data_IF_840264297564
#
_entry.id   IF_840264297564
#
_cell.length_a   1.000
_cell.length_b   1.000
_cell.length_c   1.000
_cell.angle_alpha   90.00
_cell.angle_beta   90.00
_cell.angle_gamma   90.00
#
_symmetry.space_group_name_H-M   'P 1'
#
loop_
_entity.id
_entity.type
_entity.pdbx_description
1 polymer ?
#
# COMPACT_ATOMS: atom_id res chain seq x y z
N UNK A 1 2.86 -12.43 1.78
CA UNK A 1 3.09 -11.01 1.86
C UNK A 1 4.54 -10.79 1.33
N UNK A 2 4.73 -9.30 0.33
CA UNK A 2 6.07 -9.42 0.00
C UNK A 2 6.20 -7.75 0.20
N UNK A 3 7.70 -7.22 0.33
CA UNK A 3 8.10 -5.71 0.53
C UNK A 3 8.78 -5.55 -1.15
N UNK A 4 8.02 -3.67 -1.43
CA UNK A 4 8.53 -3.53 -2.34
C UNK A 4 9.18 -2.14 -2.53
N UNK A 5 9.65 -1.32 -3.82
CA UNK A 5 10.08 -0.11 -3.07
C UNK A 5 9.31 0.55 -4.52
N UNK A 6 8.00 1.69 -4.05
CA UNK A 6 7.54 2.88 -4.98
C UNK A 6 8.58 3.84 -5.90
N UNK A 7 8.70 3.58 -7.22
CA UNK A 7 9.85 4.28 -7.96
C UNK A 7 8.77 5.26 -8.50
N UNK A 8 9.08 6.74 -8.16
CA UNK A 8 8.64 7.80 -9.46
C UNK A 8 9.05 7.99 -10.81
N UNK A 9 10.13 7.40 -11.03
CA UNK A 9 10.41 7.73 -12.55
C UNK A 9 10.44 6.40 -13.33
N UNK A 10 9.96 4.96 -12.45
CA UNK A 10 9.45 3.59 -13.11
C UNK A 10 7.92 4.20 -13.98
N UNK A 11 7.66 5.47 -13.21
CA UNK A 11 6.32 5.79 -13.53
C UNK A 11 5.87 6.80 -14.87
N UNK A 12 6.99 7.11 -15.76
CA UNK A 12 7.52 8.03 -16.87
C UNK A 12 7.55 7.47 -17.75
N UNK A 13 8.37 6.11 -18.00
CA UNK A 13 8.56 5.94 -19.07
C UNK A 13 7.71 4.32 -19.67
N UNK A 14 8.04 4.18 -20.75
CA UNK A 14 7.23 3.05 -22.04
C UNK A 14 7.78 1.86 -21.36
N UNK A 15 6.82 0.71 -21.33
CA UNK A 15 6.28 -0.50 -21.27
C UNK A 15 8.25 -1.29 -21.18
N UNK A 16 9.30 -0.77 -21.69
CA UNK A 16 9.96 -1.77 -22.03
C UNK A 16 11.17 -1.78 -20.63
N UNK A 17 10.63 -1.65 -19.66
CA UNK A 17 11.05 -2.46 -18.19
C UNK A 17 10.37 -3.29 -18.15
N UNK A 18 11.31 -5.02 -17.95
CA UNK A 18 10.86 -5.93 -17.45
C UNK A 18 10.40 -6.26 -15.87
N UNK A 19 9.55 -5.40 -15.40
CA UNK A 19 9.36 -4.76 -14.40
C UNK A 19 7.73 -6.25 -13.93
N UNK A 20 7.85 -6.44 -12.97
CA UNK A 20 7.03 -7.99 -12.50
C UNK A 20 5.28 -7.53 -12.35
N UNK A 21 5.29 -6.18 -11.96
CA UNK A 21 4.60 -4.86 -11.45
C UNK A 21 4.72 -4.22 -12.33
N UNK A 22 3.47 -3.58 -12.95
CA UNK A 22 3.58 -2.06 -13.73
C UNK A 22 2.74 -1.40 -12.73
N UNK A 23 3.17 -0.30 -12.25
CA UNK A 23 1.66 1.08 -11.48
C UNK A 23 1.55 2.26 -12.65
N UNK A 24 0.39 2.06 -12.48
CA UNK A 24 -0.44 2.61 -13.44
C UNK A 24 -0.62 4.23 -12.55
N UNK A 25 -0.15 5.31 -12.71
CA UNK A 25 -1.01 6.60 -12.24
C UNK A 25 -2.02 7.40 -12.56
N UNK A 26 -2.84 7.04 -11.94
CA UNK A 26 -4.38 7.38 -11.58
C UNK A 26 -4.78 8.94 -11.63
N UNK A 27 -4.45 9.96 -11.47
CA UNK A 27 -5.09 10.87 -11.37
C UNK A 27 -6.35 10.96 -11.45
N UNK A 28 -7.34 10.02 -12.49
CA UNK A 28 -8.93 9.55 -12.44
C UNK A 28 -9.50 8.86 -11.28
N UNK A 29 -8.49 8.49 -10.43
CA UNK A 29 -8.90 7.97 -9.43
C UNK A 29 -9.61 8.98 -8.04
N UNK A 30 -8.91 10.36 -8.64
CA UNK A 30 -9.09 11.33 -7.52
C UNK A 30 -10.22 12.21 -8.14
N UNK A 31 -10.80 12.15 -9.22
CA UNK A 31 -11.92 12.63 -9.96
C UNK A 31 -13.36 11.76 -9.87
N UNK A 32 -14.12 12.43 -9.37
CA UNK A 32 -15.21 12.04 -9.33
C UNK A 32 -16.26 11.50 -10.35
N UNK A 33 -16.02 11.76 -11.84
CA UNK A 33 -16.81 11.62 -12.66
C UNK A 33 -17.02 10.41 -13.57
N UNK A 34 -17.75 9.57 -14.14
CA UNK A 34 -17.22 8.34 -14.92
C UNK A 34 -16.77 8.20 -15.83
N UNK A 35 -16.48 9.25 -16.99
CA UNK A 35 -15.75 9.16 -17.90
C UNK A 35 -14.15 8.75 -17.67
N UNK A 36 -13.96 9.30 -17.01
CA UNK A 36 -12.36 9.48 -15.86
C UNK A 36 -12.57 7.83 -15.77
N UNK A 37 -13.12 7.33 -15.06
CA UNK A 37 -13.55 5.74 -14.97
C UNK A 37 -12.84 4.78 -16.23
N UNK A 38 -14.02 5.18 -17.26
CA UNK A 38 -14.30 4.59 -18.30
C UNK A 38 -12.41 4.71 -18.74
N UNK A 39 -11.98 6.09 -19.24
CA UNK A 39 -10.87 6.23 -19.72
C UNK A 39 -9.57 5.27 -19.19
N UNK A 40 -9.89 5.08 -17.19
CA UNK A 40 -9.09 4.45 -17.01
C UNK A 40 -8.83 2.89 -17.25
N UNK A 41 -10.14 2.53 -17.54
CA UNK A 41 -10.33 1.11 -17.72
C UNK A 41 -9.76 0.54 -19.00
N UNK A 42 -10.23 1.23 -19.99
CA UNK A 42 -9.45 1.48 -21.28
C UNK A 42 -7.78 1.18 -21.53
N UNK A 43 -7.40 2.47 -20.55
CA UNK A 43 -5.47 2.15 -20.69
C UNK A 43 -5.47 1.21 -19.90
N UNK A 44 -5.79 0.32 -18.94
CA UNK A 44 -5.37 -0.55 -18.12
C UNK A 44 -5.93 -2.16 -18.99
N UNK A 45 -7.00 -2.15 -20.11
CA UNK A 45 -7.23 -3.23 -20.82
C UNK A 45 -5.61 -2.97 -21.54
N UNK A 46 -5.10 -2.13 -21.85
CA UNK A 46 -3.96 -1.93 -22.97
C UNK A 46 -2.95 -2.57 -22.60
N UNK A 47 -3.06 -2.58 -21.19
CA UNK A 47 -1.39 -3.51 -20.42
C UNK A 47 -2.30 -4.84 -19.85
N UNK A 48 -2.61 -5.11 -20.85
CA UNK A 48 -3.24 -7.21 -20.15
C UNK A 48 -2.07 -7.87 -20.41
N UNK A 49 -2.13 -8.95 -19.47
CA UNK A 49 -0.76 -9.92 -19.56
C UNK A 49 0.17 -9.41 -18.96
N UNK A 50 0.21 -8.32 -17.75
CA UNK A 50 1.07 -7.94 -16.55
C UNK A 50 0.15 -7.51 -15.67
N UNK A 51 0.84 -7.83 -14.60
CA UNK A 51 0.30 -7.16 -13.25
C UNK A 51 0.09 -6.00 -13.29
N UNK A 52 -1.34 -5.13 -13.29
CA UNK A 52 -1.61 -3.86 -13.17
C UNK A 52 -1.96 -2.98 -11.22
N UNK A 53 -0.89 -2.14 -11.17
CA UNK A 53 -0.97 -2.06 -9.66
C UNK A 53 -1.48 -0.02 -9.61
N UNK A 54 -2.76 -0.18 -9.19
CA UNK A 54 -3.05 1.21 -9.11
C UNK A 54 -2.61 2.23 -8.25
N UNK A 55 -1.86 3.77 -8.77
CA UNK A 55 -1.31 4.28 -8.00
C UNK A 55 -1.91 5.45 -7.99
N UNK A 56 -3.05 6.01 -7.27
CA UNK A 56 -3.65 7.04 -6.84
C UNK A 56 -2.75 8.27 -6.72
N UNK A 57 -2.88 9.62 -7.49
CA UNK A 57 -1.87 10.20 -7.43
C UNK A 57 -2.79 12.00 -7.49
N UNK A 58 -2.28 12.73 -6.86
CA UNK A 58 -2.81 14.18 -6.51
C UNK A 58 -4.02 14.40 -5.61
N UNK A 59 -4.14 13.73 -5.01
CA UNK A 59 -5.10 13.57 -3.40
C UNK A 59 -5.33 12.53 -2.60
N UNK A 60 -6.60 13.01 -2.42
CA UNK A 60 -7.59 12.03 -1.22
C UNK A 60 -7.74 10.95 -2.78
N UNK A 61 -8.22 9.54 -2.04
CA UNK A 61 -9.09 8.52 -3.03
C UNK A 61 -10.72 9.55 -3.11
N UNK A 62 -11.11 9.17 -4.06
CA UNK A 62 -12.78 9.40 -3.54
C UNK A 62 -13.31 8.02 -3.30
N UNK A 63 -14.06 8.16 -2.37
CA UNK A 63 -14.66 6.81 -2.19
C UNK A 63 -15.38 6.14 -3.34
N UNK A 64 -15.20 5.07 -3.99
CA UNK A 64 -15.78 4.47 -4.86
C UNK A 64 -16.46 3.17 -3.86
N UNK A 65 -17.32 2.44 -4.88
CA UNK A 65 -18.19 1.26 -4.35
C UNK A 65 -17.52 0.28 -4.77
N UNK A 66 -18.17 -1.47 -4.44
CA UNK A 66 -17.42 -2.40 -4.69
C UNK A 66 -17.64 -2.71 -5.98
N UNK A 67 -18.69 -2.50 -6.60
CA UNK A 67 -19.06 -2.23 -7.66
C UNK A 67 -18.71 -1.88 -9.10
N UNK A 68 -18.38 -0.46 -8.43
CA UNK A 68 -17.40 0.66 -9.28
C UNK A 68 -16.01 -0.36 -9.66
N UNK A 69 -14.98 -0.98 -8.33
CA UNK A 69 -13.98 -1.28 -8.61
C UNK A 69 -14.08 -2.82 -9.55
N UNK A 70 -14.94 -3.15 -9.54
CA UNK A 70 -14.72 -4.52 -10.75
C UNK A 70 -14.95 -3.86 -12.10
N UNK A 71 -15.46 -3.07 -12.17
CA UNK A 71 -15.17 -2.42 -13.87
C UNK A 71 -13.71 -2.27 -13.95
N UNK A 72 -12.80 -1.87 -12.88
CA UNK A 72 -11.47 -1.32 -13.24
C UNK A 72 -10.41 -2.66 -13.32
N UNK A 73 -9.72 -3.15 -14.33
CA UNK A 73 -9.06 -4.33 -14.62
C UNK A 73 -7.98 -4.52 -13.90
N UNK A 74 -7.32 -4.27 -12.77
CA UNK A 74 -6.56 -4.00 -12.27
C UNK A 74 -6.14 -5.34 -10.81
N UNK A 75 -5.17 -5.80 -10.89
CA UNK A 75 -4.47 -6.68 -10.21
C UNK A 75 -4.42 -6.13 -8.20
N UNK A 76 -3.90 -4.89 -8.03
CA UNK A 76 -4.07 -4.37 -6.76
C UNK A 76 -4.15 -2.99 -6.78
N UNK A 77 -4.48 -2.34 -5.72
CA UNK A 77 -4.65 -0.94 -5.11
C UNK A 77 -3.31 -0.90 -4.25
N UNK A 78 -2.73 0.63 -4.59
CA UNK A 78 -1.82 1.12 -3.32
C UNK A 78 -2.46 2.04 -2.88
N UNK A 79 -2.28 2.09 -1.48
CA UNK A 79 -2.76 3.15 -0.54
C UNK A 79 -1.90 3.62 0.37
N UNK A 80 -1.72 4.98 0.57
CA UNK A 80 -0.58 5.05 1.84
C UNK A 80 -1.36 5.60 3.18
N UNK A 81 -2.28 4.45 4.01
CA UNK A 81 -3.35 5.01 5.05
C UNK A 81 -3.12 5.95 6.56
N UNK A 82 -1.45 6.25 6.09
CA UNK A 82 -0.83 7.19 7.72
C UNK A 82 -1.31 7.99 7.00
N UNK A 83 -0.75 8.68 5.63
CA UNK A 83 -0.94 9.95 5.11
C UNK A 83 -1.77 10.93 4.54
N UNK A 84 -2.51 9.83 4.35
CA UNK A 84 -3.82 9.29 3.54
C UNK A 84 -4.76 8.56 4.49
N UNK A 85 -5.60 8.61 5.89
CA UNK A 85 -6.44 8.03 6.04
C UNK A 85 -7.63 7.44 5.90
N UNK A 86 -7.95 8.65 4.57
CA UNK A 86 -9.32 8.46 3.86
C UNK A 86 -8.70 7.05 2.97
N UNK A 87 -8.32 6.97 2.45
CA UNK A 87 -7.71 5.54 1.89
C UNK A 87 -8.21 4.20 2.70
N UNK A 88 -8.37 4.07 3.58
CA UNK A 88 -9.01 2.92 4.40
C UNK A 88 -10.60 2.79 4.05
N UNK A 89 -11.26 3.66 3.40
CA UNK A 89 -12.56 3.60 3.15
C UNK A 89 -12.18 2.96 1.71
N UNK A 90 -11.20 3.61 0.90
CA UNK A 90 -10.83 2.76 -0.88
C UNK A 90 -10.56 1.25 -0.13
N UNK A 91 -9.52 0.79 0.60
CA UNK A 91 -9.01 -0.56 0.68
C UNK A 91 -10.76 -1.00 1.31
N UNK A 92 -11.51 -0.73 1.70
CA UNK A 92 -12.42 -1.15 2.36
C UNK A 92 -13.57 -1.81 1.57
N UNK A 93 -14.06 -1.09 0.30
CA UNK A 93 -14.75 -1.70 -0.58
C UNK A 93 -13.46 -1.68 -1.86
N UNK A 94 -12.39 -2.12 -2.19
CA UNK A 94 -11.55 -2.85 -3.03
C UNK A 94 -11.65 -4.28 -2.67
N UNK A 95 -12.00 -5.16 -3.90
CA UNK A 95 -12.42 -6.52 -3.85
C UNK A 95 -11.45 -7.52 -3.31
N UNK A 96 -11.64 -7.95 -2.12
CA UNK A 96 -10.96 -8.94 -1.50
C UNK A 96 -10.30 -10.14 -2.19
N UNK A 97 -10.65 -10.49 -3.40
CA UNK A 97 -9.43 -11.72 -3.87
C UNK A 97 -8.55 -10.82 -4.70
N UNK A 98 -8.37 -9.56 -5.10
CA UNK A 98 -7.16 -8.46 -5.35
C UNK A 98 -6.63 -8.19 -4.52
N UNK A 99 -5.06 -7.60 -4.78
CA UNK A 99 -4.01 -7.32 -3.70
C UNK A 99 -4.25 -5.58 -3.16
N UNK A 100 -3.90 -5.48 -2.14
CA UNK A 100 -3.21 -3.88 -1.37
C UNK A 100 -1.56 -3.89 -1.01
N UNK A 101 -1.75 -2.65 -1.77
CA UNK A 101 0.06 -2.59 -1.78
C UNK A 101 -0.41 -1.43 -1.01
N UNK A 102 0.64 -1.19 0.56
CA UNK A 102 0.29 -0.35 1.71
C UNK A 102 1.85 0.44 1.74
N UNK A 103 1.72 1.68 1.05
CA UNK A 103 3.06 2.25 1.12
C UNK A 103 3.39 3.17 2.56
N UNK A 104 3.99 2.42 3.49
CA UNK A 104 4.15 2.63 4.93
C UNK A 104 5.30 3.04 5.32
N UNK A 105 6.35 3.24 4.50
CA UNK A 105 7.70 3.40 4.72
C UNK A 105 7.64 4.35 4.20
N UNK A 106 8.39 5.43 4.86
CA UNK A 106 8.40 7.39 4.27
C UNK A 106 9.75 7.02 3.54
N UNK A 107 10.61 7.93 2.22
CA UNK A 107 11.57 8.36 1.76
C UNK A 107 12.42 8.40 2.69
N UNK A 108 13.92 8.20 2.38
CA UNK A 108 14.98 8.33 3.26
C UNK A 108 14.77 10.14 2.85
N UNK A 109 15.18 10.84 4.02
CA UNK A 109 15.25 12.09 3.76
C UNK A 109 14.09 12.64 4.10
N UNK A 110 12.88 11.81 4.39
CA UNK A 110 11.37 12.53 4.40
C UNK A 110 11.38 12.91 6.60
N UNK A 111 10.03 12.02 6.32
CA UNK A 111 9.36 12.40 7.98
C UNK A 111 9.79 10.55 8.36
N UNK A 112 9.90 10.86 10.05
CA UNK A 112 10.54 9.62 10.66
C UNK A 112 9.15 8.06 10.07
N UNK A 113 9.79 6.89 10.14
CA UNK A 113 8.77 5.98 9.73
C UNK A 113 7.96 5.83 11.08
N UNK A 114 6.79 5.88 11.01
CA UNK A 114 5.93 5.25 12.24
C UNK A 114 6.38 4.04 13.06
N UNK A 115 5.79 3.75 14.37
CA UNK A 115 6.60 2.65 15.21
C UNK A 115 6.11 1.07 14.63
N UNK A 116 6.98 0.34 14.42
CA UNK A 116 6.68 -0.93 13.75
C UNK A 116 5.26 -1.71 14.52
N UNK A 117 4.66 -1.51 15.15
CA UNK A 117 3.53 -1.91 15.95
C UNK A 117 2.08 -1.34 15.10
N UNK A 118 2.16 -0.18 14.96
CA UNK A 118 1.26 0.77 14.22
C UNK A 118 1.52 -0.06 13.06
N UNK A 119 2.66 0.23 11.99
CA UNK A 119 2.63 -0.56 11.07
C UNK A 119 2.30 -1.72 10.66
N UNK A 120 2.67 -2.87 11.84
CA UNK A 120 1.89 -4.20 11.25
C UNK A 120 0.52 -4.27 11.86
N UNK A 121 0.43 -2.86 12.78
CA UNK A 121 -1.59 -2.89 12.78
C UNK A 121 -2.25 -2.54 11.41
N UNK A 122 -1.48 -1.79 10.46
CA UNK A 122 -1.79 -1.43 9.38
C UNK A 122 -1.75 -2.81 8.18
N UNK A 123 -0.84 -3.61 8.41
CA UNK A 123 -0.70 -4.84 7.63
C UNK A 123 -1.90 -5.16 7.73
N UNK A 124 -2.24 -5.95 8.95
CA UNK A 124 -2.56 -7.11 9.40
C UNK A 124 -4.31 -6.52 9.48
N UNK A 125 -4.63 -5.13 9.40
CA UNK A 125 -6.34 -4.77 9.20
C UNK A 125 -6.08 -4.40 7.78
N UNK A 126 -5.41 -4.36 6.91
CA UNK A 126 -5.44 -4.47 5.57
C UNK A 126 -5.65 -5.78 5.16
N UNK A 127 -5.52 -7.25 5.82
CA UNK A 127 -5.37 -8.58 5.27
C UNK A 127 -7.11 -9.05 5.41
N UNK A 128 -7.33 -8.48 7.11
CA UNK A 128 -8.71 -8.36 7.65
C UNK A 128 -9.81 -8.04 6.67
N UNK A 129 -9.74 -6.98 5.48
CA UNK A 129 -10.66 -6.09 4.76
C UNK A 129 -10.94 -7.22 3.96
N UNK A 130 -12.26 -7.41 3.47
CA UNK A 130 -12.85 -8.37 2.56
C UNK A 130 -13.00 -9.62 2.74
N UNK A 131 -12.01 -9.98 3.79
CA UNK A 131 -11.63 -11.52 3.64
C UNK A 131 -10.16 -11.59 3.06
N UNK A 132 -9.35 -10.97 2.54
CA UNK A 132 -8.31 -10.95 1.29
C UNK A 132 -7.14 -11.93 1.83
N UNK A 133 -6.58 -12.19 3.24
CA UNK A 133 -5.63 -12.63 4.29
C UNK A 133 -4.37 -11.50 3.51
N UNK A 134 -3.50 -12.16 4.52
CA UNK A 134 -2.08 -11.68 4.40
C UNK A 134 -1.18 -12.00 2.88
N UNK A 135 -1.66 -12.92 1.95
CA UNK A 135 -0.96 -13.59 0.97
C UNK A 135 -1.22 -12.80 -0.50
N UNK A 136 -2.51 -11.63 -0.04
CA UNK A 136 -2.85 -10.36 -0.62
C UNK A 136 -2.31 -9.17 -0.42
N UNK A 137 -1.84 -8.94 0.60
CA UNK A 137 -1.43 -7.89 0.88
C UNK A 137 0.66 -7.84 0.74
N UNK A 138 0.68 -6.59 0.81
CA UNK A 138 1.66 -5.94 0.07
C UNK A 138 2.37 -5.00 1.24
N UNK A 139 3.49 -4.57 1.29
CA UNK A 139 4.21 -3.80 2.15
C UNK A 139 5.19 -2.65 1.05
N UNK A 140 5.10 -1.04 0.59
CA UNK A 140 6.15 -0.76 0.16
C UNK A 140 6.62 0.50 0.84
N UNK A 141 7.96 0.98 0.31
CA UNK A 141 8.56 1.69 0.77
C UNK A 141 8.47 2.94 -0.43
N UNK A 142 8.54 3.98 0.36
CA UNK A 142 8.22 5.54 -0.68
C UNK A 142 9.85 5.78 -1.43
N UNK A 143 10.34 6.00 -2.68
CA UNK A 143 11.42 6.27 -2.84
C UNK A 143 11.28 8.30 -3.05
N UNK A 144 13.01 8.39 -2.85
CA UNK A 144 12.53 10.25 -2.51
C UNK A 144 12.45 10.38 -3.91
N UNK A 145 11.57 11.84 -3.91
CA UNK A 145 11.24 13.18 -4.70
C UNK A 145 11.84 13.25 -5.65
N UNK A 146 13.47 13.65 -4.89
CA UNK A 146 14.30 14.32 -4.65
C UNK A 146 15.47 13.92 -5.83
N UNK A 147 15.90 14.14 -6.94
CA UNK A 147 16.70 13.12 -7.51
C UNK A 147 19.03 13.20 -7.13
N UNK A 148 18.66 13.78 -5.58
CA UNK A 148 19.64 13.49 -4.53
C UNK A 148 19.64 12.11 -4.21
N UNK A 149 20.79 11.36 -3.86
CA UNK A 149 20.84 10.69 -3.64
C UNK A 149 20.82 10.15 -2.39
N UNK A 150 19.98 9.23 -1.71
CA UNK A 150 19.51 9.49 -0.26
C UNK A 150 20.65 8.96 0.17
N UNK A 151 20.72 9.51 1.61
CA UNK A 151 21.39 9.13 2.61
C UNK A 151 21.47 7.12 2.56
N UNK A 152 22.81 6.70 2.43
CA UNK A 152 22.89 5.36 2.01
C UNK A 152 22.20 4.32 3.98
N UNK A 153 23.18 5.19 5.52
CA UNK A 153 22.71 4.84 5.95
C UNK A 153 20.70 4.59 6.43
N UNK A 154 20.42 5.62 6.55
CA UNK A 154 18.94 6.07 6.15
C UNK A 154 18.11 5.05 5.25
N UNK A 155 18.50 5.06 3.98
CA UNK A 155 18.09 3.91 2.80
C UNK A 155 18.30 2.96 3.10
N UNK A 156 19.53 2.38 4.16
CA UNK A 156 19.32 0.70 4.68
C UNK A 156 18.39 0.76 5.80
N UNK A 157 18.32 1.69 6.87
CA UNK A 157 17.26 1.72 7.82
C UNK A 157 15.80 1.47 7.14
N UNK A 158 15.59 2.19 5.92
CA UNK A 158 13.55 1.83 5.14
C UNK A 158 14.06 0.33 5.01
N UNK A 159 14.97 -0.19 4.60
CA UNK A 159 14.98 -1.30 3.58
C UNK A 159 15.08 -2.46 4.71
N UNK A 160 16.16 -2.11 5.61
CA UNK A 160 15.68 -3.10 7.25
C UNK A 160 13.89 -2.94 8.22
N UNK A 161 13.45 -2.24 8.27
CA UNK A 161 12.16 -1.86 8.45
C UNK A 161 11.33 -2.68 7.45
N UNK A 162 11.08 -2.69 6.00
CA UNK A 162 10.36 -2.97 5.29
C UNK A 162 10.31 -4.66 6.00
N UNK A 163 11.97 -5.42 5.68
CA UNK A 163 12.09 -6.57 5.99
C UNK A 163 11.56 -7.19 7.35
N UNK A 164 11.66 -6.06 8.36
CA UNK A 164 11.05 -6.19 9.69
C UNK A 164 10.00 -6.32 9.62
N UNK A 165 8.93 -6.14 8.99
CA UNK A 165 7.35 -6.05 8.48
C UNK A 165 7.04 -7.35 8.10
N UNK A 166 7.85 -7.95 6.94
CA UNK A 166 7.88 -8.73 5.97
C UNK A 166 7.73 -10.31 7.28
N UNK A 167 8.79 -10.29 8.38
CA UNK A 167 9.09 -11.37 8.99
C UNK A 167 8.27 -11.14 9.79
N UNK A 168 8.00 -10.09 10.76
CA UNK A 168 6.88 -9.72 12.06
C UNK A 168 5.12 -10.37 11.33
N UNK A 169 4.85 -10.18 10.41
CA UNK A 169 3.52 -10.31 9.88
C UNK A 169 3.18 -11.56 9.42
N UNK A 170 4.37 -12.44 9.57
CA UNK A 170 4.51 -14.18 9.34
C UNK A 170 4.92 -14.80 10.58
N UNK A 171 5.22 -14.01 11.99
CA UNK A 171 5.29 -14.19 13.28
C UNK A 171 4.26 -15.10 13.86
N UNK A 172 4.67 -15.87 14.73
CA UNK A 172 3.25 -16.04 15.70
C UNK A 172 3.48 -15.30 16.69
N UNK A 173 2.13 -15.31 17.87
CA UNK A 173 2.11 -14.50 18.80
C UNK A 173 3.23 -14.64 19.64
N UNK A 174 3.96 -15.64 20.20
CA UNK A 174 4.72 -15.36 21.05
C UNK A 174 5.85 -15.07 20.86
N UNK A 175 6.20 -14.90 19.39
CA UNK A 175 7.37 -14.23 18.69
C UNK A 175 6.71 -12.80 18.55
N UNK A 176 5.90 -12.36 18.49
CA UNK A 176 4.92 -10.90 18.42
C UNK A 176 5.26 -10.26 20.09
N UNK A 177 4.92 -11.02 21.16
CA UNK A 177 4.78 -10.77 22.26
C UNK A 177 6.29 -10.28 23.03
N UNK A 178 7.22 -11.14 22.56
CA UNK A 178 8.76 -10.98 22.39
C UNK A 178 9.55 -9.72 22.25
N UNK A 179 8.96 -9.59 20.89
CA UNK A 179 9.79 -8.55 20.02
C UNK A 179 8.57 -7.33 19.72
N UNK A 180 7.33 -7.27 20.09
CA UNK A 180 6.87 -5.86 20.03
C UNK A 180 6.79 -5.32 21.71
N UNK A 181 6.55 -3.81 21.17
CA UNK A 181 6.38 -3.36 23.07
C UNK A 181 4.64 -3.66 23.29
N UNK A 182 5.14 -4.33 24.41
CA UNK A 182 3.76 -5.16 25.40
C UNK A 182 2.87 -4.05 25.41
N UNK A 183 3.00 -3.01 25.45
CA UNK A 183 1.66 -2.02 25.27
C UNK A 183 0.66 -2.42 23.98
N UNK A 184 0.82 -2.60 23.27
CA UNK A 184 0.49 -3.32 21.76
C UNK A 184 -0.94 -4.53 22.14
N UNK A 185 -0.26 -4.98 22.90
CA UNK A 185 -0.72 -6.55 23.71
C UNK A 185 -1.79 -6.04 25.13
N UNK A 186 -1.94 -4.87 25.48
CA UNK A 186 -2.91 -4.74 26.27
C UNK A 186 -4.54 -4.19 26.04
N UNK A 187 -5.44 -4.66 26.50
CA UNK A 187 -6.49 -4.77 26.14
C UNK A 187 -7.06 -3.34 26.79
N UNK A 188 -7.86 -2.23 26.00
CA UNK A 188 -8.30 -1.38 26.08
C UNK A 188 -9.41 -1.50 27.19
N UNK A 189 -8.42 -1.04 28.50
CA UNK A 189 -9.70 -0.59 29.75
C UNK A 189 -10.81 0.31 29.46
N UNK A 190 -12.34 -0.56 28.92
CA UNK A 190 -13.25 0.07 28.98
C UNK A 190 -13.63 0.62 30.06
N UNK A 191 -14.25 1.62 30.07
CA UNK A 191 -14.85 2.12 31.32
C UNK A 191 -15.94 1.56 31.52
N UNK A 192 -16.06 0.57 32.43
CA UNK A 192 -17.42 0.21 33.16
C UNK A 192 -18.30 0.75 33.16
N UNK A 193 -19.62 0.83 32.48
CA UNK A 193 -20.70 2.02 32.18
C UNK A 193 -21.63 1.54 33.52
#
# INVERSE_FOLDING_TARGET
MFATFLDPAAFACEPDSNAAIHFVECPELTAADPASREHLAERLTALAGVHRALLPIGGDLVGMSHEEWLQIPAESLVINPIRDPESWRAAATWPGDRGLILALVPAPGDEAAEPVEILLWAVRYAASLGGRGLDRVAVAGMLPITKAAPDPAEAEKRIALLERLVELSAANEETLRAELDSRAFQPIKRPQR
#
